data_IF_482262269413
#
_entry.id   IF_482262269413
#
_cell.length_a   1.000
_cell.length_b   1.000
_cell.length_c   1.000
_cell.angle_alpha   90.00
_cell.angle_beta   90.00
_cell.angle_gamma   90.00
#
_symmetry.space_group_name_H-M   'P 1'
#
loop_
_entity.id
_entity.type
_entity.pdbx_description
1 polymer ?
#
# COMPACT_ATOMS: atom_id res chain seq x y z
N UNK A 1 10.19 -22.54 33.90
CA UNK A 1 10.27 -21.28 32.59
C UNK A 1 9.59 -20.41 32.90
N UNK A 2 10.42 -19.49 32.31
CA UNK A 2 9.24 -18.16 32.28
C UNK A 2 8.41 -18.37 30.97
N UNK A 3 7.54 -17.42 31.69
CA UNK A 3 6.20 -18.05 30.62
C UNK A 3 6.26 -17.01 29.03
N UNK A 4 6.39 -17.52 28.14
CA UNK A 4 6.45 -16.69 27.09
C UNK A 4 5.26 -15.76 26.68
N UNK A 5 5.55 -14.66 26.22
CA UNK A 5 4.78 -12.98 26.31
C UNK A 5 3.40 -13.75 25.20
N UNK A 6 2.52 -13.19 25.64
CA UNK A 6 1.53 -13.20 24.55
C UNK A 6 0.85 -12.13 24.39
N UNK A 7 0.46 -11.40 23.35
CA UNK A 7 -0.45 -10.33 22.84
C UNK A 7 -1.57 -10.96 23.03
N UNK A 8 -2.33 -10.14 23.71
CA UNK A 8 -4.44 -9.85 23.76
C UNK A 8 -4.39 -9.64 22.24
N UNK A 9 -3.77 -8.59 21.19
CA UNK A 9 -4.45 -8.48 20.46
C UNK A 9 -3.72 -9.50 19.01
N UNK A 10 -3.26 -10.21 19.16
CA UNK A 10 -2.74 -10.91 18.32
C UNK A 10 -3.39 -11.28 16.73
N UNK A 11 -4.50 -11.46 16.82
CA UNK A 11 -5.58 -12.19 15.92
C UNK A 11 -5.69 -10.82 15.66
N UNK A 12 -6.03 -9.21 15.84
CA UNK A 12 -6.50 -8.62 15.55
C UNK A 12 -5.15 -7.71 14.67
N UNK A 13 -3.93 -7.85 15.09
CA UNK A 13 -2.81 -7.58 14.44
C UNK A 13 -2.92 -8.46 12.97
N UNK A 14 -3.06 -9.37 13.28
CA UNK A 14 -3.23 -9.88 11.21
C UNK A 14 -4.05 -10.09 10.63
N UNK A 15 -5.56 -9.94 11.37
CA UNK A 15 -6.59 -9.17 10.32
C UNK A 15 -6.32 -7.71 9.70
N UNK A 16 -5.38 -6.98 10.67
CA UNK A 16 -4.95 -5.53 9.99
C UNK A 16 -3.76 -5.70 8.98
N UNK A 17 -2.90 -6.67 8.95
CA UNK A 17 -1.99 -7.01 7.80
C UNK A 17 -2.49 -7.52 7.02
N UNK A 18 -3.43 -8.66 7.08
CA UNK A 18 -4.72 -9.19 5.70
C UNK A 18 -5.17 -8.19 5.17
N UNK A 19 -5.65 -6.89 5.59
CA UNK A 19 -6.25 -5.61 5.29
C UNK A 19 -5.42 -4.93 4.70
N UNK A 20 -4.51 -4.11 5.17
CA UNK A 20 -3.18 -3.87 4.56
C UNK A 20 -2.75 -4.19 3.13
N UNK A 21 -2.53 -5.72 2.84
CA UNK A 21 -2.01 -6.59 1.76
C UNK A 21 -3.01 -6.69 0.86
N UNK A 22 -4.58 -6.53 1.18
CA UNK A 22 -5.59 -6.47 0.01
C UNK A 22 -5.58 -4.92 -0.47
N UNK A 23 -5.39 -4.11 0.65
CA UNK A 23 -5.56 -2.31 0.17
C UNK A 23 -4.71 -2.19 -0.75
N UNK A 24 -3.48 -2.69 -0.86
CA UNK A 24 -2.42 -2.59 -1.25
C UNK A 24 -2.42 -3.50 -3.06
N UNK A 25 -2.97 -4.32 -2.64
CA UNK A 25 -3.35 -5.06 -4.27
C UNK A 25 -4.34 -4.11 -4.85
N UNK A 26 -5.23 -3.49 -4.22
CA UNK A 26 -6.54 -2.96 -4.89
C UNK A 26 -5.90 -1.87 -5.58
N UNK A 27 -4.97 -0.88 -4.87
CA UNK A 27 -3.77 0.00 -5.56
C UNK A 27 -3.47 -0.31 -6.19
N UNK A 28 -2.52 -1.06 -6.30
CA UNK A 28 -1.63 -1.59 -7.12
C UNK A 28 -2.74 -1.83 -8.57
N UNK A 29 -3.82 -2.61 -8.60
CA UNK A 29 -4.52 -2.92 -9.52
C UNK A 29 -5.22 -2.19 -10.24
N UNK A 30 -5.24 -0.68 -9.53
CA UNK A 30 -6.17 0.27 -9.85
C UNK A 30 -4.98 1.23 -10.30
N UNK A 31 -3.48 1.31 -10.28
CA UNK A 31 -2.28 2.15 -11.05
C UNK A 31 -2.31 1.30 -12.77
N UNK A 32 -2.54 0.19 -12.34
CA UNK A 32 -2.31 -0.87 -13.46
C UNK A 32 -3.20 -0.03 -14.59
N UNK A 33 -4.61 -0.71 -14.27
CA UNK A 33 -5.83 0.31 -15.04
C UNK A 33 -5.72 1.69 -15.69
N UNK A 34 -5.06 2.88 -14.61
CA UNK A 34 -4.72 3.84 -15.21
C UNK A 34 -3.94 4.02 -16.11
N UNK A 35 -3.16 3.35 -16.14
CA UNK A 35 -1.67 3.46 -16.66
C UNK A 35 -2.34 2.72 -18.17
N UNK A 36 -3.07 1.83 -18.60
CA UNK A 36 -3.67 0.99 -19.41
C UNK A 36 -4.41 2.30 -20.62
N UNK A 37 -5.03 2.96 -19.68
CA UNK A 37 -6.14 4.56 -20.49
C UNK A 37 -4.91 5.36 -20.60
N UNK A 38 -3.67 5.65 -20.03
CA UNK A 38 -2.51 6.23 -20.61
C UNK A 38 -1.76 5.92 -21.64
N UNK A 39 -1.30 5.21 -21.61
CA UNK A 39 -1.01 4.52 -23.21
C UNK A 39 -1.76 4.46 -24.01
N UNK A 40 -3.16 3.81 -24.18
CA UNK A 40 -4.20 4.32 -24.74
C UNK A 40 -4.09 6.02 -25.23
N UNK A 41 -4.41 6.70 -24.42
CA UNK A 41 -4.78 8.52 -25.12
C UNK A 41 -2.99 8.66 -25.40
N UNK A 42 -1.89 8.25 -24.87
CA UNK A 42 -0.78 8.34 -26.10
C UNK A 42 -1.30 7.76 -27.56
N UNK A 43 -1.28 6.38 -27.59
CA UNK A 43 -1.55 5.92 -29.20
C UNK A 43 -2.26 6.85 -29.87
N UNK A 44 -4.12 7.19 -29.52
CA UNK A 44 -4.40 8.46 -30.05
C UNK A 44 -4.53 9.38 -30.08
N UNK A 45 -2.96 10.18 -28.99
CA UNK A 45 -2.81 11.49 -29.41
C UNK A 45 -1.67 10.91 -31.12
N UNK A 46 -0.72 10.21 -30.47
CA UNK A 46 -0.02 9.85 -32.11
C UNK A 46 -0.67 9.71 -33.40
N UNK A 47 -1.51 8.28 -33.36
CA UNK A 47 -2.64 8.64 -34.18
C UNK A 47 -3.09 9.78 -35.06
N UNK A 48 -3.33 10.76 -33.86
CA UNK A 48 -4.11 12.03 -34.50
C UNK A 48 -2.99 13.03 -34.76
N UNK A 49 -1.68 12.87 -34.58
CA UNK A 49 -0.64 14.00 -34.64
C UNK A 49 -0.37 13.12 -36.19
N UNK A 50 -0.17 12.00 -36.33
CA UNK A 50 0.24 11.10 -37.72
C UNK A 50 -0.58 11.77 -38.56
N UNK A 51 -1.78 12.24 -38.86
CA UNK A 51 -3.13 12.51 -39.79
C UNK A 51 -3.01 13.77 -38.97
N UNK A 52 -3.13 14.60 -38.63
CA UNK A 52 -3.21 16.06 -38.50
C UNK A 52 -2.47 16.92 -40.16
N UNK A 53 -3.00 16.87 -40.61
CA UNK A 53 -2.54 17.77 -41.56
C UNK A 53 -2.90 17.39 -42.84
N UNK A 54 -2.62 18.37 -44.01
CA UNK A 54 -2.94 18.10 -45.44
C UNK A 54 -1.67 18.06 -45.95
N UNK A 55 -1.24 16.57 -46.94
CA UNK A 55 -0.19 16.39 -48.34
C UNK A 55 -0.55 16.91 -49.11
N UNK A 56 0.24 17.41 -49.95
CA UNK A 56 0.28 17.55 -51.21
C UNK A 56 0.41 16.61 -51.98
N UNK A 57 -0.76 16.87 -52.76
CA UNK A 57 -1.65 15.45 -53.97
C UNK A 57 -2.05 14.46 -53.31
N UNK A 58 -3.18 14.87 -51.78
CA UNK A 58 -4.07 13.95 -51.29
C UNK A 58 -5.29 13.91 -52.21
N UNK A 59 -5.80 12.68 -52.75
CA UNK A 59 -6.98 12.13 -53.38
C UNK A 59 -8.12 12.87 -52.77
N UNK A 60 -9.32 13.80 -53.07
CA UNK A 60 -10.46 14.63 -52.26
C UNK A 60 -11.18 13.20 -51.62
N UNK A 61 -11.27 11.95 -52.18
CA UNK A 61 -11.79 10.79 -51.04
C UNK A 61 -11.38 10.39 -49.90
N UNK A 62 -10.04 10.90 -50.40
CA UNK A 62 -9.05 10.63 -49.01
C UNK A 62 -9.11 11.19 -47.96
N UNK A 63 -8.89 12.69 -48.47
CA UNK A 63 -9.01 13.54 -47.36
C UNK A 63 -10.42 13.58 -46.82
N UNK A 64 -11.36 13.11 -47.07
CA UNK A 64 -12.93 12.89 -46.59
C UNK A 64 -12.84 11.62 -45.47
N UNK A 65 -11.99 10.73 -46.05
CA UNK A 65 -11.91 9.85 -45.02
C UNK A 65 -11.17 9.78 -43.77
N UNK A 66 -10.20 11.03 -44.31
CA UNK A 66 -9.48 10.86 -42.95
C UNK A 66 -9.83 11.80 -41.93
N UNK A 67 -10.28 12.94 -42.12
CA UNK A 67 -11.05 13.75 -41.88
C UNK A 67 -12.04 12.99 -40.75
N UNK A 68 -13.23 11.92 -41.62
CA UNK A 68 -14.05 11.11 -40.62
C UNK A 68 -12.88 10.23 -39.40
N UNK A 69 -11.93 10.00 -39.97
CA UNK A 69 -10.91 9.27 -38.94
C UNK A 69 -10.83 9.93 -38.11
N UNK A 70 -10.02 11.38 -38.18
CA UNK A 70 -9.77 12.16 -37.33
C UNK A 70 -11.13 12.52 -35.84
N UNK A 71 -11.69 12.86 -36.75
CA UNK A 71 -13.17 13.26 -35.42
C UNK A 71 -13.57 11.82 -34.96
N UNK A 72 -13.11 10.53 -35.38
CA UNK A 72 -13.23 9.42 -34.86
C UNK A 72 -12.03 9.14 -33.21
N UNK A 73 -10.78 9.84 -33.71
CA UNK A 73 -9.87 9.62 -32.95
C UNK A 73 -10.03 10.99 -31.91
N UNK A 74 -10.43 12.21 -32.18
CA UNK A 74 -10.68 13.20 -31.36
C UNK A 74 -11.80 12.90 -30.24
N UNK A 75 -12.67 12.04 -30.53
CA UNK A 75 -13.62 11.70 -29.76
C UNK A 75 -13.45 10.62 -28.91
N UNK A 76 -12.54 9.57 -29.54
CA UNK A 76 -12.02 8.79 -28.72
C UNK A 76 -10.95 9.16 -27.37
N UNK A 77 -10.42 10.22 -28.24
CA UNK A 77 -9.13 11.39 -26.78
C UNK A 77 -10.11 11.97 -25.72
N UNK A 78 -10.99 12.61 -26.53
CA UNK A 78 -12.24 12.80 -25.29
C UNK A 78 -12.45 12.07 -24.09
N UNK A 79 -12.96 10.73 -24.91
CA UNK A 79 -13.16 9.72 -23.72
C UNK A 79 -12.36 9.22 -23.32
N UNK A 80 -11.26 9.09 -23.50
CA UNK A 80 -9.93 8.23 -22.83
C UNK A 80 -10.16 9.11 -21.70
N UNK A 81 -9.83 10.48 -21.66
CA UNK A 81 -9.52 11.54 -21.29
C UNK A 81 -10.46 11.85 -19.39
N UNK A 82 -12.02 11.83 -20.36
CA UNK A 82 -12.75 11.45 -18.83
C UNK A 82 -12.85 10.20 -18.08
N UNK A 83 -12.13 8.42 -18.47
CA UNK A 83 -11.90 7.83 -18.07
C UNK A 83 -10.81 7.94 -17.55
N UNK A 84 -9.66 8.12 -17.54
CA UNK A 84 -8.75 8.83 -17.27
C UNK A 84 -8.82 9.89 -15.58
N UNK A 85 -9.80 10.70 -15.89
CA UNK A 85 -10.10 11.39 -14.36
C UNK A 85 -10.94 10.48 -14.01
N UNK A 86 -11.81 9.48 -14.26
CA UNK A 86 -11.75 8.36 -13.37
C UNK A 86 -11.02 7.94 -12.61
N UNK A 87 -10.08 7.42 -13.42
CA UNK A 87 -9.51 5.98 -13.05
C UNK A 87 -8.33 7.07 -11.78
N UNK A 88 -7.74 8.22 -12.29
CA UNK A 88 -7.47 8.97 -11.27
C UNK A 88 -7.96 9.24 -9.92
N UNK A 89 -9.09 9.55 -9.83
CA UNK A 89 -9.89 9.63 -8.47
C UNK A 89 -10.01 8.34 -7.73
N UNK A 90 -9.71 7.33 -8.49
CA UNK A 90 -9.86 5.79 -7.90
C UNK A 90 -8.75 5.30 -7.30
N UNK A 91 -7.47 5.69 -7.80
CA UNK A 91 -6.30 5.71 -7.67
C UNK A 91 -6.25 6.33 -6.08
N UNK A 92 -6.71 7.59 -6.27
CA UNK A 92 -6.30 8.55 -5.25
C UNK A 92 -7.58 8.13 -3.65
N UNK A 93 -8.43 7.59 -3.99
CA UNK A 93 -9.70 6.87 -3.15
C UNK A 93 -8.42 5.59 -2.68
N UNK A 94 -7.78 4.66 -3.61
CA UNK A 94 -7.42 3.30 -3.19
C UNK A 94 -5.83 3.73 -1.93
N UNK A 95 -5.42 5.25 -2.75
CA UNK A 95 -4.26 5.50 -1.79
C UNK A 95 -4.47 5.69 -0.29
N UNK A 96 -5.60 6.72 -0.10
CA UNK A 96 -6.24 7.33 1.02
C UNK A 96 -6.41 5.98 2.02
N UNK A 97 -7.18 4.81 1.47
CA UNK A 97 -7.41 3.90 2.04
C UNK A 97 -6.44 2.93 2.65
N UNK A 98 -5.31 2.67 1.44
CA UNK A 98 -4.02 1.60 1.81
C UNK A 98 -2.84 2.91 2.86
N UNK A 99 -3.53 4.19 3.48
CA UNK A 99 -2.90 4.88 3.98
C UNK A 99 -3.19 5.18 5.31
N UNK A 100 -4.85 4.78 5.67
CA UNK A 100 -5.45 4.70 6.76
C UNK A 100 -5.29 2.99 7.15
N UNK A 101 -5.32 2.09 6.37
CA UNK A 101 -5.07 0.53 7.06
C UNK A 101 -3.71 0.26 7.08
N UNK A 102 -2.47 0.92 6.78
CA UNK A 102 -1.23 0.95 7.06
C UNK A 102 -1.20 1.94 8.70
N UNK A 103 -1.90 2.83 9.12
CA UNK A 103 -1.59 3.51 10.25
C UNK A 103 -1.99 2.35 11.00
N UNK A 104 -3.60 2.20 11.13
CA UNK A 104 -5.13 0.92 11.40
C UNK A 104 -3.48 0.14 12.32
N UNK A 105 -2.39 -0.60 11.53
CA UNK A 105 -1.64 -1.71 11.14
C UNK A 105 -0.47 -1.06 11.89
N UNK A 106 -0.05 -0.13 12.16
CA UNK A 106 1.57 0.28 12.85
C UNK A 106 0.68 0.61 14.54
N UNK A 107 -0.34 1.27 14.67
CA UNK A 107 -1.47 1.53 15.70
C UNK A 107 -1.68 0.19 16.75
N UNK A 108 -1.13 -1.38 15.86
CA UNK A 108 -1.81 -2.05 17.10
C UNK A 108 -0.22 -2.78 17.24
N UNK A 109 0.86 -2.84 16.04
CA UNK A 109 2.31 -3.21 16.31
C UNK A 109 2.78 -2.50 17.55
N UNK A 110 2.84 -0.86 17.63
CA UNK A 110 3.27 -0.07 18.41
C UNK A 110 2.92 -0.52 19.85
N UNK A 111 1.15 -1.30 19.77
CA UNK A 111 0.56 -1.27 21.33
C UNK A 111 1.85 -2.84 21.82
N UNK A 112 1.86 -3.34 20.48
CA UNK A 112 2.49 -4.87 21.02
C UNK A 112 3.80 -4.97 21.21
N UNK A 113 4.57 -3.84 20.54
CA UNK A 113 5.77 -3.17 21.14
C UNK A 113 6.13 -2.96 22.34
N UNK A 114 5.22 -1.79 23.09
CA UNK A 114 5.10 -1.40 24.06
C UNK A 114 5.26 -2.33 24.91
N UNK A 115 4.11 -3.60 24.87
CA UNK A 115 3.37 -4.48 25.82
C UNK A 115 4.59 -5.78 26.14
N UNK A 116 5.17 -5.76 24.88
CA UNK A 116 6.43 -7.16 25.25
C UNK A 116 7.54 -5.89 26.15
N UNK A 117 7.87 -4.37 25.27
CA UNK A 117 8.89 -4.06 26.60
C UNK A 117 8.46 -3.91 27.89
N UNK A 118 7.28 -3.42 28.12
CA UNK A 118 6.92 -3.71 29.84
C UNK A 118 7.13 -5.35 30.29
N UNK A 119 6.69 -6.14 29.46
CA UNK A 119 7.04 -7.77 30.08
C UNK A 119 8.69 -8.01 29.89
N UNK A 120 9.43 -7.41 29.08
CA UNK A 120 10.66 -7.57 29.59
C UNK A 120 11.41 -7.26 30.89
N UNK A 121 10.99 -6.00 31.07
CA UNK A 121 11.58 -5.11 32.12
C UNK A 121 10.91 -5.46 33.97
N UNK A 122 9.72 -6.55 33.25
CA UNK A 122 8.81 -7.75 34.55
C UNK A 122 9.68 -8.18 34.57
N UNK A 123 10.17 -9.07 33.41
CA UNK A 123 11.08 -10.55 33.84
C UNK A 123 12.74 -10.20 34.01
N UNK A 124 13.34 -9.02 33.63
CA UNK A 124 14.64 -9.20 34.36
C UNK A 124 14.13 -8.24 35.60
N UNK A 125 13.13 -7.90 36.33
CA UNK A 125 13.11 -7.55 37.78
C UNK A 125 13.31 -8.54 38.52
N UNK A 126 12.19 -9.33 38.23
CA UNK A 126 11.70 -10.80 38.94
C UNK A 126 13.31 -11.87 38.96
N UNK A 127 13.98 -11.80 37.80
CA UNK A 127 15.44 -12.82 37.53
C UNK A 127 16.21 -11.93 38.97
N UNK A 128 15.99 -10.63 38.69
CA UNK A 128 17.10 -9.93 39.78
C UNK A 128 16.31 -10.14 41.76
N UNK A 129 15.63 -10.12 41.41
CA UNK A 129 14.29 -10.90 42.74
C UNK A 129 15.27 -11.56 43.40
N UNK A 130 15.42 -13.04 42.21
CA UNK A 130 15.69 -14.24 42.58
C UNK A 130 16.98 -14.45 42.88
N UNK A 131 18.29 -13.50 42.39
CA UNK A 131 19.34 -13.74 41.83
C UNK A 131 20.07 -13.53 43.37
N UNK A 132 18.83 -12.31 43.79
CA UNK A 132 19.33 -11.68 45.34
C UNK A 132 19.34 -12.28 46.38
N UNK A 133 18.00 -13.27 46.54
CA UNK A 133 17.56 -13.74 47.40
C UNK A 133 18.38 -15.31 47.34
N UNK A 134 19.03 -15.78 46.08
CA UNK A 134 19.74 -16.56 45.97
C UNK A 134 21.34 -16.04 46.46
N UNK A 135 22.01 -14.97 46.72
CA UNK A 135 23.09 -14.86 46.82
C UNK A 135 23.06 -14.53 48.33
N UNK A 136 21.91 -14.08 49.19
CA UNK A 136 21.71 -14.27 50.79
C UNK A 136 21.42 -15.73 51.05
N UNK A 137 20.69 -16.62 50.70
CA UNK A 137 21.12 -17.59 50.95
C UNK A 137 22.37 -18.92 50.77
N UNK A 138 23.10 -18.23 50.02
CA UNK A 138 24.64 -18.58 49.86
C UNK A 138 25.54 -17.71 50.85
N UNK A 139 25.29 -16.72 51.23
CA UNK A 139 25.68 -16.36 52.41
C UNK A 139 25.34 -16.80 53.56
N UNK A 140 24.43 -16.91 53.89
CA UNK A 140 23.71 -17.12 55.33
C UNK A 140 24.49 -18.55 55.75
N UNK A 141 24.18 -19.48 54.19
CA UNK A 141 24.56 -20.96 54.77
C UNK A 141 26.51 -20.95 54.68
N UNK A 142 27.04 -19.62 54.05
CA UNK A 142 28.78 -19.40 54.53
C UNK A 142 29.27 -19.52 55.60
N UNK A 143 28.35 -18.68 56.51
CA UNK A 143 28.30 -17.83 57.42
C UNK A 143 27.75 -19.26 58.73
N UNK A 144 27.06 -20.13 58.46
CA UNK A 144 26.77 -20.81 59.56
C UNK A 144 27.60 -22.38 59.35
N UNK A 145 29.05 -21.99 58.74
CA UNK A 145 29.99 -23.35 58.70
C UNK A 145 31.31 -22.44 59.17
#
# INVERSE_FOLDING_TARGET
>A
MAERFKFGLEKLLEMRVSNEEESKRLFTESQREKKKVEEKLEELNSSYNKYKGITPNEDIVYQKLKRYYIQGVQNGIKTAEKDLIIKNQEVDQRRKDLTAKQMERKTVQTLKEKKYSEYIKEQDRLEQINLDELALYAYVRNQNK
#
